data_IF_618563851382
#
_entry.id   IF_618563851382
#
_cell.length_a   1.000
_cell.length_b   1.000
_cell.length_c   1.000
_cell.angle_alpha   90.00
_cell.angle_beta   90.00
_cell.angle_gamma   90.00
#
_symmetry.space_group_name_H-M   'P 1'
#
loop_
_entity.id
_entity.type
_entity.pdbx_description
1 polymer ?
#
# COMPACT_ATOMS: atom_id res chain seq x y z
N UNK A 1 -18.00 12.81 -12.04
CA UNK A 1 -16.68 12.30 -12.07
C UNK A 1 -17.17 11.20 -10.19
N UNK A 2 -17.25 9.73 -10.90
CA UNK A 2 -17.66 8.59 -9.76
C UNK A 2 -16.23 8.20 -9.21
N UNK A 3 -16.07 9.05 -7.71
CA UNK A 3 -15.19 8.64 -6.99
C UNK A 3 -15.35 7.24 -6.40
N UNK A 4 -14.00 6.76 -6.53
CA UNK A 4 -13.49 5.30 -6.55
C UNK A 4 -13.50 4.85 -4.92
N UNK A 5 -14.64 4.06 -4.41
CA UNK A 5 -14.39 3.94 -2.58
C UNK A 5 -13.34 2.18 -2.45
N UNK A 6 -12.90 1.85 -3.35
CA UNK A 6 -12.41 0.75 -2.89
C UNK A 6 -11.14 0.63 -4.12
N UNK A 7 -9.63 -0.09 -3.57
CA UNK A 7 -8.66 -0.09 -4.13
C UNK A 7 -8.95 -1.70 -5.41
N UNK A 8 -8.19 -1.21 -6.48
CA UNK A 8 -8.54 -2.10 -8.07
C UNK A 8 -8.21 -3.59 -7.64
N UNK A 9 -8.21 -4.68 -8.59
CA UNK A 9 -7.84 -5.90 -8.17
C UNK A 9 -6.28 -5.64 -7.86
N UNK A 10 -5.46 -5.58 -9.26
CA UNK A 10 -4.06 -4.92 -8.96
C UNK A 10 -3.49 -4.61 -7.71
N UNK A 11 -3.89 -3.47 -7.13
CA UNK A 11 -3.58 -3.06 -5.94
C UNK A 11 -4.38 -3.81 -4.60
N UNK A 12 -5.22 -4.78 -4.82
CA UNK A 12 -5.16 -5.59 -3.58
C UNK A 12 -4.47 -6.51 -4.13
N UNK A 13 -4.54 -7.23 -5.32
CA UNK A 13 -3.10 -8.39 -5.08
C UNK A 13 -1.81 -7.59 -4.81
N UNK A 14 -1.21 -6.64 -5.62
CA UNK A 14 -0.03 -5.83 -4.90
C UNK A 14 -0.15 -5.74 -3.18
N UNK A 15 -1.27 -5.19 -2.48
CA UNK A 15 -1.29 -5.18 -1.09
C UNK A 15 -1.22 -6.45 -0.40
N UNK A 16 -1.89 -8.03 -0.85
CA UNK A 16 -1.80 -9.25 -0.24
C UNK A 16 0.12 -9.65 -0.36
N UNK A 17 0.49 -9.18 -1.60
CA UNK A 17 2.11 -9.75 -1.37
C UNK A 17 3.17 -8.54 -0.42
N UNK A 18 3.04 -7.76 -0.91
CA UNK A 18 3.21 -6.99 -0.09
C UNK A 18 3.49 -7.33 1.70
N UNK A 19 1.99 -7.07 2.20
CA UNK A 19 1.79 -7.63 3.22
C UNK A 19 2.36 -8.78 4.22
N UNK A 20 2.12 -10.01 3.03
CA UNK A 20 3.05 -11.31 2.90
C UNK A 20 4.65 -11.07 3.01
N UNK A 21 4.91 -10.34 2.52
CA UNK A 21 6.62 -10.06 2.55
C UNK A 21 7.16 -9.35 3.98
N UNK A 22 6.09 -8.19 4.12
CA UNK A 22 6.69 -7.30 5.59
C UNK A 22 5.99 -8.53 6.67
N UNK A 23 4.86 -9.13 6.86
CA UNK A 23 4.71 -10.35 7.71
C UNK A 23 5.84 -11.39 8.16
N UNK A 24 6.46 -11.81 6.62
CA UNK A 24 7.51 -13.02 6.60
C UNK A 24 8.73 -12.47 6.94
N UNK A 25 9.38 -10.74 6.98
CA UNK A 25 10.24 -10.54 7.73
C UNK A 25 9.70 -10.03 9.27
N UNK A 26 9.14 -9.90 9.95
CA UNK A 26 8.37 -10.17 11.36
C UNK A 26 7.81 -8.13 11.14
N UNK A 27 7.72 -7.47 10.27
CA UNK A 27 7.34 -6.21 10.27
C UNK A 27 6.31 -5.89 10.70
N UNK A 28 5.50 -5.31 11.80
CA UNK A 28 4.28 -4.99 12.07
C UNK A 28 3.93 -4.24 10.87
N UNK A 29 2.70 -4.27 11.05
CA UNK A 29 1.71 -3.50 9.19
C UNK A 29 0.84 -2.53 10.60
N UNK A 30 1.37 -1.21 10.49
CA UNK A 30 1.07 0.06 11.39
C UNK A 30 0.25 0.59 11.14
N UNK A 31 0.06 0.60 10.04
CA UNK A 31 -1.12 1.38 8.86
C UNK A 31 -1.58 0.82 7.23
N UNK A 32 -2.74 0.56 6.74
CA UNK A 32 -2.83 -0.20 5.76
C UNK A 32 -4.31 1.11 4.90
N UNK A 33 -3.72 1.73 4.41
CA UNK A 33 -5.18 3.26 3.87
C UNK A 33 -5.15 3.60 2.46
N UNK A 34 -6.42 3.02 2.18
CA UNK A 34 -6.51 3.62 0.65
C UNK A 34 -7.29 5.01 0.90
N UNK A 35 -6.68 5.86 -0.32
CA UNK A 35 -6.92 6.94 0.17
C UNK A 35 -8.21 7.60 -1.60
N UNK A 36 -8.68 7.76 -1.36
CA UNK A 36 -10.13 8.18 -2.34
C UNK A 36 -9.81 9.36 -2.95
N UNK A 37 -8.50 10.60 -2.53
CA UNK A 37 -8.45 11.33 -3.08
C UNK A 37 -7.31 11.06 -4.59
N UNK A 38 -6.63 10.53 -3.86
CA UNK A 38 -5.46 9.99 -4.85
C UNK A 38 -5.42 8.23 -5.50
N UNK A 39 -6.26 7.67 -4.84
CA UNK A 39 -6.64 6.30 -5.44
C UNK A 39 -5.55 5.35 -5.11
N UNK A 40 -4.32 5.76 -4.34
CA UNK A 40 -3.55 4.98 -4.05
C UNK A 40 -3.70 4.50 -2.60
N UNK A 41 -3.51 2.95 -2.03
CA UNK A 41 -3.29 2.53 -1.16
C UNK A 41 -1.67 3.02 -0.16
N UNK A 42 -1.16 3.60 0.93
CA UNK A 42 -0.18 3.43 1.87
C UNK A 42 -0.21 2.09 2.73
N UNK A 43 0.89 1.87 3.17
CA UNK A 43 1.30 0.46 3.75
C UNK A 43 2.74 1.21 4.62
N UNK A 44 2.35 1.40 5.78
CA UNK A 44 3.37 2.00 7.30
C UNK A 44 3.30 0.98 7.53
N UNK A 45 4.80 0.52 7.67
CA UNK A 45 5.37 -0.80 8.42
C UNK A 45 6.62 -0.99 9.21
N UNK A 46 7.30 -1.73 10.08
CA UNK A 46 8.65 -1.36 11.46
C UNK A 46 8.59 -0.28 11.46
N UNK A 47 10.05 0.24 11.59
CA UNK A 47 9.89 1.61 12.08
C UNK A 47 9.71 3.01 10.98
N UNK A 48 10.61 2.53 9.86
CA UNK A 48 11.11 3.87 8.81
C UNK A 48 10.14 2.86 7.48
N UNK A 49 9.56 1.98 7.21
CA UNK A 49 9.38 1.41 6.13
C UNK A 49 7.71 1.60 5.68
N UNK A 50 7.92 2.83 4.17
CA UNK A 50 6.62 3.91 3.79
C UNK A 50 6.64 2.59 2.38
N UNK A 51 5.17 2.08 1.93
CA UNK A 51 4.85 1.96 0.77
C UNK A 51 3.44 2.96 0.14
N UNK A 52 3.75 2.88 -0.91
CA UNK A 52 2.72 3.65 -2.11
C UNK A 52 2.26 1.91 -2.83
N UNK A 53 1.16 1.76 -3.33
CA UNK A 53 0.59 1.00 -3.97
C UNK A 53 -0.40 1.42 -5.33
N UNK A 54 -0.15 2.40 -6.27
CA UNK A 54 -1.05 2.92 -7.48
C UNK A 54 -1.81 2.02 -7.89
N UNK A 55 -3.15 2.79 -8.69
CA UNK A 55 -4.27 1.69 -8.99
C UNK A 55 -3.03 0.52 -10.17
N UNK A 56 -2.54 0.79 -10.80
CA UNK A 56 -1.44 -0.14 -11.72
C UNK A 56 -1.28 -1.53 -10.69
N UNK A 57 -0.98 -1.18 -9.25
CA UNK A 57 -0.44 -2.55 -8.32
C UNK A 57 1.12 -2.47 -8.36
N UNK A 58 1.59 -1.44 -9.14
CA UNK A 58 3.27 -1.49 -9.30
C UNK A 58 3.88 -0.24 -8.26
N UNK A 59 4.15 -0.88 -6.89
CA UNK A 59 3.88 -0.32 -5.77
C UNK A 59 5.51 0.14 -5.72
N UNK A 60 5.98 1.26 -4.74
CA UNK A 60 7.34 1.50 -4.42
C UNK A 60 7.21 2.15 -3.24
N UNK A 61 8.79 2.05 -2.50
CA UNK A 61 8.91 2.24 -1.47
C UNK A 61 8.77 4.27 -1.25
N UNK A 62 8.27 4.47 -0.27
CA UNK A 62 8.39 6.06 -0.33
C UNK A 62 10.09 6.14 0.14
N UNK A 63 10.70 7.37 -0.28
CA UNK A 63 11.85 7.52 0.29
C UNK A 63 11.83 9.21 0.53
N UNK A 64 11.93 9.31 1.83
CA UNK A 64 12.21 10.76 1.87
C UNK A 64 12.95 11.37 1.74
N UNK A 65 13.11 12.04 0.37
CA UNK A 65 14.30 13.47 -0.11
C UNK A 65 14.07 14.31 0.54
#
# INVERSE_FOLDING_TARGET
MKLRRYPSDEQAQACLRVCQMLSNCLQDIRLFRFDTNTNNVFILAGENIQIIVPPSGIWNFINET
#
